data_IF_068998270442
#
_entry.id   IF_068998270442
#
_cell.length_a   1.000
_cell.length_b   1.000
_cell.length_c   1.000
_cell.angle_alpha   90.00
_cell.angle_beta   90.00
_cell.angle_gamma   90.00
#
_symmetry.space_group_name_H-M   'P 1'
#
loop_
_entity.id
_entity.type
_entity.pdbx_description
1 polymer ?
#
# COMPACT_ATOMS: atom_id res chain seq x y z
N UNK A 1 23.38 16.73 27.33
CA UNK A 1 23.49 17.75 26.16
C UNK A 1 24.99 18.63 26.44
N UNK A 2 25.37 18.98 25.24
CA UNK A 2 26.18 20.11 25.17
C UNK A 2 25.77 21.15 25.30
N UNK A 3 26.44 22.04 26.27
CA UNK A 3 25.84 23.61 26.35
C UNK A 3 25.36 24.48 25.17
N UNK A 4 23.92 24.92 25.23
CA UNK A 4 23.48 25.66 23.94
C UNK A 4 22.86 24.80 22.95
N UNK A 5 22.55 23.02 23.37
CA UNK A 5 21.52 22.60 22.39
C UNK A 5 20.58 22.03 23.98
N UNK A 6 19.72 21.86 22.87
CA UNK A 6 18.43 21.27 23.72
C UNK A 6 17.47 20.48 22.98
N UNK A 7 17.39 19.38 23.49
CA UNK A 7 16.35 18.34 22.85
C UNK A 7 15.04 18.03 23.99
N UNK A 8 13.99 18.45 23.00
CA UNK A 8 12.94 17.53 23.40
C UNK A 8 12.08 16.69 22.79
N UNK A 9 11.78 15.71 24.00
CA UNK A 9 11.39 14.41 23.59
C UNK A 9 9.75 14.49 23.06
N UNK A 10 9.18 14.18 21.58
CA UNK A 10 7.82 14.23 21.32
C UNK A 10 7.06 13.16 21.52
N UNK A 11 5.82 12.84 21.74
CA UNK A 11 5.06 11.98 22.02
C UNK A 11 4.93 11.06 21.05
N UNK A 12 4.79 9.69 21.20
CA UNK A 12 4.81 8.53 20.79
C UNK A 12 4.00 8.22 19.19
N UNK A 13 4.05 8.01 18.16
CA UNK A 13 3.75 8.07 17.02
C UNK A 13 2.73 6.93 17.07
N UNK A 14 1.87 6.22 16.38
CA UNK A 14 0.99 5.56 16.54
C UNK A 14 1.30 3.95 15.76
N UNK A 15 2.64 4.01 15.93
CA UNK A 15 3.38 2.65 15.39
C UNK A 15 4.48 2.65 15.27
N UNK A 16 5.80 2.38 14.78
CA UNK A 16 7.16 2.84 15.03
C UNK A 16 7.46 3.10 17.09
N UNK A 17 7.30 2.05 17.37
CA UNK A 17 7.62 2.68 18.94
C UNK A 17 8.74 2.55 19.55
N UNK A 18 9.57 1.77 18.96
CA UNK A 18 10.82 2.07 19.39
C UNK A 18 12.06 3.59 19.08
N UNK A 19 10.92 4.01 18.48
CA UNK A 19 11.80 5.54 17.94
C UNK A 19 11.53 6.65 18.35
N UNK A 20 12.02 7.37 19.57
CA UNK A 20 11.93 8.59 20.47
C UNK A 20 12.56 9.71 19.20
N UNK A 21 11.28 10.27 18.45
CA UNK A 21 11.37 11.41 17.72
C UNK A 21 11.43 12.45 18.61
N UNK A 22 12.60 13.36 18.47
CA UNK A 22 13.30 14.81 19.48
C UNK A 22 12.55 16.21 18.10
N UNK A 23 12.43 17.26 19.24
CA UNK A 23 12.87 18.78 18.40
C UNK A 23 14.24 18.88 18.97
N UNK A 24 15.05 19.72 18.48
CA UNK A 24 16.34 19.74 18.60
C UNK A 24 16.62 20.89 18.49
N UNK A 25 16.94 22.01 19.12
CA UNK A 25 17.21 23.23 19.26
C UNK A 25 18.91 23.36 19.79
N UNK A 26 19.23 24.90 18.68
CA UNK A 26 20.63 25.15 19.18
C UNK A 26 20.81 26.37 19.35
N UNK A 27 21.61 26.97 20.57
CA UNK A 27 21.35 28.48 21.08
C UNK A 27 22.91 28.38 20.64
N UNK A 28 23.09 29.64 19.76
CA UNK A 28 24.30 29.94 19.52
C UNK A 28 25.40 28.51 19.41
N UNK A 29 25.34 27.60 19.02
CA UNK A 29 25.94 26.46 19.13
C UNK A 29 27.52 26.98 18.44
N UNK A 30 28.56 27.01 18.60
CA UNK A 30 29.96 27.32 17.53
C UNK A 30 30.47 25.84 17.22
N UNK A 31 30.93 25.61 16.30
CA UNK A 31 31.51 24.31 15.57
C UNK A 31 32.33 24.62 14.86
N UNK A 32 33.43 24.43 15.08
CA UNK A 32 35.01 23.88 14.17
C UNK A 32 34.59 23.44 12.76
N UNK A 33 35.78 24.68 11.91
CA UNK A 33 35.33 24.38 10.14
C UNK A 33 35.67 22.80 9.69
N UNK A 34 35.70 22.32 10.72
CA UNK A 34 35.95 20.61 10.08
C UNK A 34 34.39 19.81 10.50
N UNK A 35 33.31 20.42 10.82
CA UNK A 35 31.96 20.11 11.17
C UNK A 35 30.81 20.20 10.03
N UNK A 36 31.64 21.24 9.25
CA UNK A 36 31.17 21.02 7.81
C UNK A 36 31.41 19.81 7.45
N UNK A 37 30.19 19.00 6.34
CA UNK A 37 30.87 17.90 5.34
C UNK A 37 30.46 18.42 4.14
N UNK A 38 31.98 18.76 3.62
CA UNK A 38 32.26 19.37 2.37
C UNK A 38 32.97 20.53 2.32
N UNK A 39 33.18 21.33 1.01
CA UNK A 39 33.43 22.70 1.40
C UNK A 39 33.15 23.76 1.98
N UNK A 40 33.84 24.82 2.59
CA UNK A 40 33.19 25.59 2.94
C UNK A 40 32.94 27.22 1.97
N UNK A 41 33.16 26.42 0.62
CA UNK A 41 33.20 27.63 -0.61
C UNK A 41 31.95 28.02 -1.15
N UNK A 42 31.02 28.45 -1.39
CA UNK A 42 30.49 28.96 -2.46
C UNK A 42 30.29 27.83 -3.42
N UNK A 43 29.10 26.95 -3.55
CA UNK A 43 29.39 25.87 -5.03
C UNK A 43 29.26 27.37 -6.27
N UNK A 44 29.25 26.85 -7.24
CA UNK A 44 29.45 27.44 -8.67
C UNK A 44 27.60 27.57 -9.26
N UNK A 45 27.00 26.22 -9.09
CA UNK A 45 25.90 25.94 -9.22
C UNK A 45 25.15 25.62 -8.14
N UNK A 46 24.35 26.27 -7.37
CA UNK A 46 23.78 25.90 -5.84
C UNK A 46 23.10 24.58 -6.40
N UNK A 47 22.19 24.53 -7.43
CA UNK A 47 20.87 23.68 -7.60
C UNK A 47 21.87 22.02 -7.64
N UNK A 48 22.84 21.82 -8.39
CA UNK A 48 23.73 20.92 -8.66
C UNK A 48 24.29 20.32 -7.04
N UNK A 49 24.68 21.33 -6.90
CA UNK A 49 25.46 21.35 -5.00
C UNK A 49 24.36 20.63 -4.41
N UNK A 50 22.81 21.49 -4.36
CA UNK A 50 21.95 20.80 -3.44
C UNK A 50 21.87 18.86 -3.64
N UNK A 51 21.34 18.85 -4.95
CA UNK A 51 20.94 17.75 -5.61
C UNK A 51 22.45 16.58 -5.16
N UNK A 52 23.32 17.19 -5.66
CA UNK A 52 24.50 16.21 -4.66
C UNK A 52 24.25 15.73 -3.36
N UNK A 53 24.21 16.69 -2.48
CA UNK A 53 24.49 16.75 -0.57
C UNK A 53 23.07 16.19 -0.69
N UNK A 54 21.86 15.85 -1.22
CA UNK A 54 20.89 14.72 -0.87
C UNK A 54 20.61 13.97 -1.39
N UNK A 55 21.75 13.60 -1.96
CA UNK A 55 21.57 12.19 -2.80
C UNK A 55 21.51 10.81 -2.16
N UNK A 56 21.31 10.98 -1.00
CA UNK A 56 21.36 9.46 -0.24
C UNK A 56 19.82 9.59 -0.04
N UNK A 57 18.93 10.97 -0.01
CA UNK A 57 17.62 10.52 -0.10
C UNK A 57 17.04 9.63 -0.66
N UNK A 58 17.52 9.58 -2.30
CA UNK A 58 17.01 8.56 -3.36
C UNK A 58 17.39 7.25 -2.89
N UNK A 59 18.48 6.71 -1.92
CA UNK A 59 18.57 5.41 -1.70
C UNK A 59 18.00 5.15 -0.35
N UNK A 60 17.32 6.29 0.52
CA UNK A 60 16.33 6.04 1.44
C UNK A 60 15.32 6.03 0.92
N UNK A 61 14.73 6.81 -0.10
CA UNK A 61 13.33 6.56 -1.02
C UNK A 61 13.48 5.07 -1.63
N UNK A 62 14.30 4.56 -1.94
CA UNK A 62 14.08 2.83 -2.61
C UNK A 62 14.30 2.40 -1.29
N UNK A 63 14.72 2.12 -0.53
CA UNK A 63 15.31 1.32 0.95
C UNK A 63 13.56 0.87 1.44
N UNK A 64 13.37 2.69 2.16
CA UNK A 64 12.03 2.58 2.64
C UNK A 64 10.92 1.95 1.94
N UNK A 65 10.66 2.45 0.60
CA UNK A 65 9.62 2.01 -0.29
C UNK A 65 9.64 0.16 -0.59
N UNK A 66 10.74 -0.18 -0.14
CA UNK A 66 10.65 -2.04 -0.11
C UNK A 66 10.18 -2.59 1.08
N UNK A 67 9.80 -1.73 1.98
CA UNK A 67 9.33 -2.30 3.35
C UNK A 67 7.24 -2.92 2.75
N UNK A 68 7.05 -2.03 1.62
CA UNK A 68 5.87 -2.43 1.10
C UNK A 68 5.49 -4.21 0.61
N UNK A 69 6.58 -4.53 -0.13
CA UNK A 69 6.52 -5.98 -0.03
C UNK A 69 6.22 -7.09 1.20
N UNK A 70 7.06 -6.86 2.22
CA UNK A 70 6.78 -7.76 3.32
C UNK A 70 5.30 -6.79 4.37
N UNK A 71 5.27 -5.68 3.91
CA UNK A 71 4.00 -5.71 4.47
C UNK A 71 2.86 -5.99 4.21
N UNK A 72 2.63 -6.31 2.79
CA UNK A 72 1.76 -6.89 1.77
C UNK A 72 1.59 -8.15 1.68
N UNK A 73 3.02 -8.94 2.29
CA UNK A 73 2.67 -10.92 2.25
C UNK A 73 2.10 -11.04 3.59
N UNK A 74 2.74 -10.16 4.87
CA UNK A 74 2.18 -10.17 5.86
C UNK A 74 0.61 -10.46 6.50
N UNK A 75 0.03 -8.82 5.61
CA UNK A 75 -1.56 -8.26 5.74
C UNK A 75 -2.30 -9.87 5.11
N UNK A 76 -1.43 -10.08 3.89
CA UNK A 76 -2.41 -10.85 3.24
C UNK A 76 -2.27 -12.24 4.21
N UNK A 77 -1.52 -12.67 4.49
CA UNK A 77 -1.27 -14.07 5.10
C UNK A 77 -1.97 -13.95 6.27
N UNK A 78 -2.11 -13.04 7.25
CA UNK A 78 -2.71 -12.72 8.67
C UNK A 78 -4.61 -13.07 8.42
N UNK A 79 -5.15 -12.28 7.11
CA UNK A 79 -6.30 -11.75 6.95
C UNK A 79 -6.47 -13.28 6.14
N UNK A 80 -6.24 -14.03 5.77
CA UNK A 80 -6.39 -15.35 4.46
C UNK A 80 -6.43 -16.16 6.09
N UNK A 81 -5.37 -16.75 7.20
CA UNK A 81 -5.56 -17.65 7.74
C UNK A 81 -6.48 -17.43 8.80
N UNK A 82 -6.49 -15.87 9.33
CA UNK A 82 -8.08 -15.14 9.77
C UNK A 82 -9.64 -15.88 9.53
N UNK A 83 -9.52 -15.30 8.06
CA UNK A 83 -10.72 -15.51 7.36
C UNK A 83 -10.87 -17.43 7.04
N UNK A 84 -10.04 -18.46 6.81
CA UNK A 84 -10.23 -19.74 6.75
C UNK A 84 -10.27 -19.84 8.42
N UNK A 85 -10.24 -20.03 9.56
CA UNK A 85 -10.51 -19.79 10.80
C UNK A 85 -11.97 -19.68 11.07
N UNK A 86 -12.12 -18.16 10.87
CA UNK A 86 -13.57 -17.44 11.42
C UNK A 86 -14.30 -17.70 10.86
N UNK A 87 -15.61 -18.75 11.12
CA UNK A 87 -16.68 -19.28 11.14
C UNK A 87 -17.65 -18.01 11.46
N UNK A 88 -19.16 -17.84 10.36
CA UNK A 88 -20.16 -17.46 11.24
C UNK A 88 -21.17 -19.07 10.67
N UNK A 89 -22.36 -18.65 10.96
CA UNK A 89 -23.84 -19.57 11.51
C UNK A 89 -24.70 -19.50 10.33
N UNK A 90 -24.95 -20.05 9.36
CA UNK A 90 -25.82 -19.99 8.16
C UNK A 90 -27.68 -20.08 8.87
N UNK A 91 -28.30 -20.21 7.92
CA UNK A 91 -29.65 -20.03 8.14
C UNK A 91 -30.16 -21.40 8.59
N UNK A 92 -29.24 -22.31 8.19
CA UNK A 92 -29.46 -23.98 8.46
C UNK A 92 -28.82 -24.26 9.32
N UNK A 93 -27.91 -23.34 10.70
CA UNK A 93 -26.86 -23.89 11.51
C UNK A 93 -25.68 -24.46 11.20
N UNK A 94 -25.28 -24.28 9.72
CA UNK A 94 -23.65 -25.06 9.92
C UNK A 94 -22.77 -23.64 9.76
N UNK A 95 -21.71 -24.34 10.33
CA UNK A 95 -20.45 -23.64 10.46
C UNK A 95 -20.00 -23.05 8.80
N UNK A 96 -19.49 -21.71 8.58
CA UNK A 96 -19.19 -21.84 7.17
C UNK A 96 -18.19 -20.80 7.53
N UNK A 97 -16.85 -21.10 7.41
CA UNK A 97 -15.67 -20.21 7.04
C UNK A 97 -16.06 -19.01 6.26
N UNK A 98 -15.50 -17.60 6.91
CA UNK A 98 -15.90 -16.46 6.01
C UNK A 98 -15.05 -16.20 4.79
N UNK A 99 -13.91 -17.25 4.46
CA UNK A 99 -12.85 -16.78 3.40
C UNK A 99 -13.74 -17.29 2.48
N UNK A 100 -14.86 -18.29 2.08
CA UNK A 100 -15.76 -18.61 1.51
C UNK A 100 -16.49 -17.66 0.51
N UNK A 101 -16.84 -16.56 1.21
CA UNK A 101 -17.61 -15.17 0.59
C UNK A 101 -16.93 -14.17 -0.19
N UNK A 102 -17.06 -14.19 -1.56
CA UNK A 102 -16.46 -13.09 -2.48
C UNK A 102 -15.70 -12.31 -1.85
N UNK A 103 -16.64 -11.06 -1.09
CA UNK A 103 -16.37 -9.93 -0.18
C UNK A 103 -15.35 -9.82 0.57
N UNK A 104 -14.78 -11.17 0.95
CA UNK A 104 -13.75 -11.57 2.05
C UNK A 104 -12.63 -12.17 1.41
N UNK A 105 -12.44 -13.10 0.33
CA UNK A 105 -11.37 -13.87 -0.29
C UNK A 105 -10.93 -12.72 -1.48
N UNK A 106 -11.65 -11.24 -2.15
CA UNK A 106 -11.22 -10.55 -3.14
C UNK A 106 -10.31 -10.12 -2.77
N UNK A 107 -10.00 -9.35 -1.69
CA UNK A 107 -9.01 -8.38 -1.34
C UNK A 107 -7.89 -8.86 -0.46
N UNK A 108 -7.77 -10.30 -0.33
CA UNK A 108 -7.24 -11.34 0.23
C UNK A 108 -5.93 -11.72 -1.00
N UNK A 109 -6.75 -12.50 -1.54
CA UNK A 109 -6.04 -12.67 -3.22
C UNK A 109 -5.36 -11.47 -4.10
N UNK A 110 -6.10 -10.49 -4.04
CA UNK A 110 -5.57 -9.20 -4.63
C UNK A 110 -4.59 -8.29 -3.93
N UNK A 111 -3.94 -8.54 -2.55
CA UNK A 111 -3.11 -8.61 -1.44
C UNK A 111 -1.52 -9.42 -1.94
N UNK A 112 -2.46 -10.90 -2.33
CA UNK A 112 -1.48 -11.73 -3.04
C UNK A 112 -0.49 -11.94 -3.79
N UNK A 113 -1.55 -11.60 -5.05
CA UNK A 113 -0.96 -11.00 -6.21
C UNK A 113 -0.25 -10.09 -6.56
N UNK A 114 -0.58 -8.87 -5.35
CA UNK A 114 0.12 -7.56 -5.61
C UNK A 114 1.61 -7.96 -5.04
N UNK A 115 1.51 -8.95 -4.14
CA UNK A 115 2.88 -9.23 -3.17
C UNK A 115 3.87 -9.58 -4.17
N UNK A 116 3.35 -11.08 -5.09
CA UNK A 116 4.57 -11.24 -6.02
C UNK A 116 4.50 -10.46 -7.26
N UNK A 117 3.67 -9.79 -8.05
CA UNK A 117 4.16 -8.41 -8.34
C UNK A 117 5.27 -7.59 -8.02
N UNK A 118 4.96 -6.92 -6.76
CA UNK A 118 5.38 -5.90 -6.14
C UNK A 118 7.07 -6.57 -5.99
N UNK A 119 7.43 -8.02 -5.49
CA UNK A 119 8.82 -8.50 -5.26
C UNK A 119 9.62 -7.95 -6.80
N UNK A 120 8.94 -8.71 -7.89
CA UNK A 120 9.65 -8.30 -9.38
C UNK A 120 10.06 -6.87 -9.60
N UNK A 121 8.70 -6.39 -9.67
CA UNK A 121 8.89 -4.72 -9.49
C UNK A 121 10.22 -4.26 -8.95
N UNK A 122 10.56 -4.75 -7.66
CA UNK A 122 11.74 -4.29 -6.32
C UNK A 122 12.96 -4.85 -7.61
N UNK A 123 12.61 -5.92 -7.45
CA UNK A 123 14.35 -6.56 -8.64
C UNK A 123 14.50 -6.46 -9.61
N UNK A 124 13.83 -5.67 -10.37
CA UNK A 124 13.53 -4.76 -11.64
C UNK A 124 14.37 -3.17 -11.07
N UNK A 125 13.43 -2.98 -10.23
CA UNK A 125 13.71 -1.25 -9.67
C UNK A 125 15.38 -1.14 -8.83
N UNK A 126 15.64 -2.26 -8.40
CA UNK A 126 16.75 -2.21 -7.48
C UNK A 126 18.26 -2.48 -8.49
N UNK A 127 17.72 -3.26 -9.71
CA UNK A 127 18.81 -3.48 -10.62
C UNK A 127 18.79 -1.93 -11.46
N UNK A 128 18.07 -1.29 -11.82
CA UNK A 128 17.65 -0.10 -12.68
C UNK A 128 18.86 0.55 -11.69
N UNK A 129 18.50 0.85 -10.50
CA UNK A 129 18.85 1.98 -9.64
C UNK A 129 20.37 1.53 -9.54
N UNK A 130 20.74 0.46 -8.88
CA UNK A 130 22.21 0.48 -9.20
C UNK A 130 22.97 0.62 -10.73
N UNK A 131 22.79 0.74 -11.72
CA UNK A 131 22.92 0.49 -12.71
C UNK A 131 24.10 1.80 -13.13
N UNK A 132 25.24 2.13 -13.18
CA UNK A 132 25.91 3.10 -12.85
C UNK A 132 25.83 4.31 -14.45
N UNK A 133 25.27 3.34 -15.60
CA UNK A 133 25.16 3.48 -16.82
C UNK A 133 23.98 4.26 -17.06
N UNK A 134 23.42 4.18 -15.84
CA UNK A 134 22.10 5.07 -16.29
C UNK A 134 22.34 6.70 -15.73
N UNK A 135 21.55 7.64 -16.28
CA UNK A 135 21.48 9.00 -15.49
C UNK A 135 21.22 8.73 -14.04
N UNK A 136 21.74 9.20 -13.45
CA UNK A 136 21.29 9.52 -11.77
C UNK A 136 20.37 9.90 -11.27
N UNK A 137 19.34 10.53 -12.72
CA UNK A 137 17.92 11.38 -12.64
C UNK A 137 17.30 9.99 -12.69
N UNK A 138 17.70 8.91 -13.76
CA UNK A 138 16.35 8.04 -13.90
C UNK A 138 16.57 7.09 -13.04
N UNK A 139 17.85 6.81 -12.14
CA UNK A 139 18.21 5.96 -10.94
C UNK A 139 17.18 6.94 -10.10
N UNK A 140 16.84 8.38 -9.89
CA UNK A 140 16.17 8.69 -8.57
C UNK A 140 14.75 8.69 -8.92
N UNK A 141 14.08 8.26 -10.23
CA UNK A 141 12.92 8.33 -10.52
C UNK A 141 12.48 6.75 -10.76
N UNK A 142 13.40 5.71 -10.58
CA UNK A 142 12.63 4.91 -10.03
C UNK A 142 12.56 4.47 -9.10
N UNK A 143 13.63 4.69 -8.21
CA UNK A 143 13.32 5.15 -6.48
C UNK A 143 11.74 5.40 -6.18
N UNK A 144 11.62 6.57 -6.78
CA UNK A 144 10.04 7.44 -6.37
C UNK A 144 8.92 6.78 -7.17
N UNK A 145 9.02 5.95 -8.44
CA UNK A 145 7.69 5.21 -8.98
C UNK A 145 7.92 4.14 -8.25
N UNK A 146 8.63 3.02 -7.56
CA UNK A 146 8.57 2.05 -6.79
C UNK A 146 7.99 2.53 -5.39
N UNK A 147 8.51 3.37 -4.73
CA UNK A 147 7.66 3.93 -4.05
C UNK A 147 6.41 4.40 -3.58
N UNK A 148 5.97 4.66 -4.61
CA UNK A 148 4.32 5.39 -5.07
C UNK A 148 3.67 4.77 -5.21
N UNK A 149 4.16 3.29 -5.88
CA UNK A 149 3.05 2.06 -6.07
C UNK A 149 3.13 1.05 -4.84
N UNK A 150 4.33 0.68 -4.23
CA UNK A 150 4.48 0.07 -3.27
C UNK A 150 3.46 0.66 -1.61
N UNK A 151 3.45 2.33 -2.24
CA UNK A 151 2.73 2.60 -0.58
C UNK A 151 1.42 2.64 -1.08
N UNK A 152 0.97 2.94 -2.22
CA UNK A 152 -0.10 2.85 -2.97
C UNK A 152 -1.45 1.14 -2.37
N UNK A 153 -0.64 0.47 -3.22
CA UNK A 153 -0.67 -0.80 -2.64
C UNK A 153 -0.52 -1.21 -1.48
N UNK A 154 0.10 -1.14 -0.58
CA UNK A 154 0.17 -1.33 1.33
C UNK A 154 -0.72 -0.80 1.71
N UNK A 155 -0.51 0.15 1.68
CA UNK A 155 -1.72 1.79 2.21
C UNK A 155 -3.08 0.82 2.50
N UNK A 156 -3.47 0.31 1.11
CA UNK A 156 -5.20 0.22 0.35
C UNK A 156 -5.39 -1.52 1.51
N UNK A 157 -4.51 -2.14 0.90
CA UNK A 157 -3.94 -3.76 1.74
C UNK A 157 -4.31 -3.71 2.98
N UNK A 158 -3.58 -2.50 4.02
CA UNK A 158 -3.51 -2.98 5.21
C UNK A 158 -4.79 -2.63 5.52
N UNK A 159 -5.13 -1.74 5.36
CA UNK A 159 -6.80 -0.85 5.44
C UNK A 159 -7.67 -1.66 5.53
N UNK A 160 -7.81 -2.48 4.07
CA UNK A 160 -9.11 -3.39 3.65
C UNK A 160 -8.61 -4.62 4.85
N UNK A 161 -7.66 -4.87 4.77
CA UNK A 161 -7.44 -6.76 5.43
C UNK A 161 -7.71 -6.18 6.88
N UNK A 162 -7.59 -5.50 7.48
CA UNK A 162 -7.79 -5.40 9.05
C UNK A 162 -9.52 -4.99 9.11
N UNK A 163 -10.13 -4.72 7.97
CA UNK A 163 -10.96 -4.52 8.10
C UNK A 163 -11.88 -5.75 8.06
N UNK A 164 -11.13 -6.68 7.36
CA UNK A 164 -11.43 -7.78 7.13
C UNK A 164 -11.53 -8.82 8.49
N UNK A 165 -10.74 -8.69 8.76
CA UNK A 165 -10.66 -9.32 10.44
C UNK A 165 -11.71 -8.63 11.76
N UNK A 166 -12.50 -7.66 11.48
CA UNK A 166 -13.29 -6.75 12.17
C UNK A 166 -12.66 -6.08 13.10
N UNK A 167 -13.26 -6.30 14.37
CA UNK A 167 -12.76 -5.45 15.37
C UNK A 167 -11.43 -6.06 15.93
N UNK A 168 -11.32 -7.35 15.49
CA UNK A 168 -10.15 -8.09 15.60
C UNK A 168 -8.71 -7.76 15.30
N UNK A 169 -8.80 -6.86 14.05
CA UNK A 169 -7.91 -6.57 13.22
C UNK A 169 -7.54 -5.03 13.95
N UNK A 170 -8.08 -4.46 14.73
CA UNK A 170 -7.93 -2.89 15.16
C UNK A 170 -6.65 -3.38 16.14
N UNK A 171 -6.67 -4.38 16.72
CA UNK A 171 -5.86 -4.54 18.04
C UNK A 171 -4.36 -4.96 17.62
N UNK A 172 -3.70 -4.25 17.87
CA UNK A 172 -1.66 -4.07 17.70
C UNK A 172 -1.05 -5.03 17.85
N UNK A 173 -2.24 -6.13 18.92
CA UNK A 173 -1.63 -7.41 18.53
C UNK A 173 -1.36 -8.50 17.27
N UNK A 174 -2.08 -8.09 17.11
CA UNK A 174 -2.84 -8.12 15.48
C UNK A 174 -1.99 -8.22 14.15
N UNK A 175 -0.80 -7.60 14.76
CA UNK A 175 0.25 -6.36 13.69
C UNK A 175 -0.22 -5.31 12.38
N UNK A 176 -1.40 -5.50 11.92
CA UNK A 176 -1.90 -4.91 10.89
C UNK A 176 -2.78 -3.37 10.97
N UNK A 177 -2.58 -3.24 12.26
CA UNK A 177 -2.91 -2.12 12.75
C UNK A 177 -1.95 -0.73 12.35
N UNK A 178 -0.92 -1.54 13.40
CA UNK A 178 0.60 -1.10 13.35
C UNK A 178 1.38 -1.15 12.11
N UNK A 179 1.54 -1.99 11.16
CA UNK A 179 1.83 -1.89 9.76
C UNK A 179 1.87 -0.77 8.99
N UNK A 180 -0.16 -0.90 9.19
CA UNK A 180 -0.37 0.64 8.76
C UNK A 180 -0.07 2.17 9.06
N UNK A 181 -0.26 1.96 10.41
CA UNK A 181 0.62 3.32 10.86
C UNK A 181 2.28 3.55 10.77
N UNK A 182 3.19 2.48 10.33
CA UNK A 182 4.15 2.59 9.75
C UNK A 182 4.05 2.57 7.80
N UNK A 183 3.61 2.26 7.58
CA UNK A 183 3.68 2.54 6.25
C UNK A 183 3.17 4.39 5.49
N UNK A 184 2.10 4.57 6.58
CA UNK A 184 2.11 5.56 6.39
C UNK A 184 3.26 6.55 6.83
N UNK A 185 3.83 6.87 8.02
CA UNK A 185 5.33 7.20 8.19
C UNK A 185 6.04 7.19 6.92
N UNK A 186 6.18 6.03 6.55
CA UNK A 186 6.89 5.74 5.01
C UNK A 186 6.44 6.68 3.50
N UNK A 187 5.43 6.65 3.41
CA UNK A 187 4.36 7.90 2.95
C UNK A 187 5.08 9.16 2.84
N UNK A 188 5.13 9.18 3.91
CA UNK A 188 6.07 10.79 4.25
C UNK A 188 7.56 10.85 4.30
N UNK A 189 8.19 10.12 4.95
CA UNK A 189 9.17 9.77 5.32
C UNK A 189 10.31 10.10 3.61
N UNK A 190 11.40 10.43 3.58
CA UNK A 190 12.13 10.52 2.49
C UNK A 190 11.75 10.85 1.07
N UNK A 191 10.71 12.43 1.15
CA UNK A 191 10.50 12.59 0.27
C UNK A 191 8.54 12.30 0.04
N UNK A 192 7.64 12.98 0.60
CA UNK A 192 5.98 12.86 0.54
C UNK A 192 5.60 12.60 -1.01
N UNK A 193 4.74 11.50 -0.85
CA UNK A 193 4.43 11.09 -2.11
C UNK A 193 3.84 12.09 -3.57
N UNK A 194 2.97 13.25 -2.70
CA UNK A 194 2.62 13.77 -3.58
C UNK A 194 3.78 14.77 -4.46
N UNK A 195 4.63 15.35 -3.35
CA UNK A 195 5.69 16.37 -3.36
C UNK A 195 6.64 15.70 -4.72
N UNK A 196 6.94 14.06 -4.29
CA UNK A 196 8.09 13.93 -5.22
C UNK A 196 7.15 12.98 -6.44
N UNK A 197 6.25 13.38 -6.79
CA UNK A 197 5.32 12.74 -7.37
C UNK A 197 5.05 14.07 -8.63
N UNK A 198 4.75 15.22 -8.22
CA UNK A 198 4.99 16.43 -8.94
C UNK A 198 6.33 16.90 -9.34
N UNK A 199 7.14 16.24 -8.53
CA UNK A 199 8.76 16.88 -9.46
C UNK A 199 8.98 16.66 -10.59
N UNK A 200 8.55 14.35 -10.57
CA UNK A 200 8.46 13.08 -11.17
C UNK A 200 7.71 13.70 -12.61
N UNK A 201 7.02 13.74 -12.53
CA UNK A 201 6.02 14.26 -13.23
C UNK A 201 6.36 15.42 -14.45
N UNK A 202 6.71 16.32 -13.53
CA UNK A 202 7.17 17.65 -14.20
C UNK A 202 8.08 17.80 -14.65
N UNK A 203 8.89 16.69 -14.50
CA UNK A 203 10.40 17.00 -15.13
C UNK A 203 10.43 15.52 -16.63
N UNK A 204 9.73 14.86 -16.31
CA UNK A 204 9.05 13.84 -17.39
C UNK A 204 8.39 14.31 -19.01
N UNK A 205 7.12 15.12 -18.44
CA UNK A 205 6.21 16.04 -19.57
C UNK A 205 7.14 17.04 -19.99
N UNK A 206 8.39 18.03 -19.13
CA UNK A 206 9.39 18.77 -19.87
C UNK A 206 10.42 18.07 -20.63
N UNK A 207 9.99 16.95 -20.98
CA UNK A 207 11.24 15.80 -21.55
C UNK A 207 12.75 15.80 -21.32
N UNK A 208 13.32 16.23 -19.37
CA UNK A 208 14.10 16.29 -19.53
C UNK A 208 14.72 15.18 -19.40
N UNK A 209 14.27 14.24 -19.46
CA UNK A 209 14.74 12.82 -19.12
C UNK A 209 13.20 11.92 -19.54
N UNK A 210 14.01 10.27 -19.51
CA UNK A 210 12.67 9.70 -19.79
C UNK A 210 12.81 7.91 -18.85
N UNK A 211 12.02 7.63 -18.64
CA UNK A 211 11.95 6.57 -18.06
C UNK A 211 12.01 4.90 -18.92
N UNK A 212 12.13 4.09 -18.65
CA UNK A 212 12.75 2.94 -19.27
C UNK A 212 11.25 2.48 -20.07
N UNK A 213 11.80 2.39 -21.17
CA UNK A 213 10.19 1.66 -22.28
C UNK A 213 9.90 0.35 -21.71
N UNK A 214 8.68 0.18 -22.60
CA UNK A 214 8.07 -1.21 -22.07
C UNK A 214 8.78 -2.33 -23.28
N UNK A 215 8.35 -3.42 -22.76
CA UNK A 215 8.81 -4.79 -23.55
C UNK A 215 7.15 -5.10 -23.83
N UNK A 216 6.45 -4.79 -23.43
CA UNK A 216 4.55 -4.86 -24.66
C UNK A 216 4.12 -3.76 -24.67
N UNK A 217 4.20 -2.84 -25.63
CA UNK A 217 3.32 -1.55 -26.26
C UNK A 217 1.92 -2.25 -26.08
N UNK A 218 1.52 -3.59 -26.03
CA UNK A 218 0.01 -3.89 -26.26
C UNK A 218 -0.63 -4.09 -25.04
N UNK A 219 0.42 -3.87 -24.06
CA UNK A 219 -0.28 -4.38 -22.84
C UNK A 219 -0.84 -3.12 -22.32
N UNK A 220 -2.47 -3.60 -21.83
CA UNK A 220 -3.67 -2.60 -21.45
C UNK A 220 -2.50 -0.97 -20.12
N UNK A 221 -1.76 -1.45 -19.59
CA UNK A 221 -0.93 -0.50 -18.45
C UNK A 221 -0.21 -0.10 -19.52
N UNK A 222 0.50 -0.35 -20.37
CA UNK A 222 1.16 1.19 -21.02
C UNK A 222 0.38 1.68 -21.94
N UNK A 223 -1.00 1.26 -22.39
CA UNK A 223 -1.46 1.93 -23.14
C UNK A 223 -2.30 3.16 -22.14
N UNK A 224 -2.75 2.90 -20.88
CA UNK A 224 -3.08 3.90 -20.06
C UNK A 224 -2.05 4.46 -19.69
N UNK A 225 -0.71 4.60 -19.54
CA UNK A 225 0.50 5.28 -19.13
C UNK A 225 0.65 6.48 -20.32
N UNK A 226 0.46 5.55 -21.49
CA UNK A 226 1.06 6.37 -22.91
C UNK A 226 -0.30 7.68 -23.07
N UNK A 227 -1.51 6.77 -22.74
CA UNK A 227 -2.59 7.65 -23.05
C UNK A 227 -2.63 8.95 -22.01
N UNK A 228 -2.39 8.84 -20.48
CA UNK A 228 -2.38 10.20 -19.78
C UNK A 228 -1.11 11.04 -19.56
N UNK A 229 -0.23 10.21 -20.63
CA UNK A 229 1.31 11.21 -21.07
C UNK A 229 0.39 12.28 -21.94
N UNK A 230 -0.16 11.36 -22.85
CA UNK A 230 -0.86 12.58 -23.92
C UNK A 230 -1.76 13.77 -23.39
N UNK A 231 -2.80 13.55 -22.84
CA UNK A 231 -4.00 13.83 -22.24
C UNK A 231 -3.14 15.47 -21.51
N UNK A 232 -2.31 14.74 -21.13
CA UNK A 232 -1.45 15.78 -19.98
C UNK A 232 -0.61 16.48 -20.91
N UNK A 233 0.36 16.16 -21.74
CA UNK A 233 0.98 17.18 -22.67
C UNK A 233 0.18 18.28 -23.63
N UNK A 234 -0.98 17.64 -23.99
CA UNK A 234 -2.49 18.51 -24.89
C UNK A 234 -2.40 19.67 -23.85
N UNK A 235 -2.51 19.40 -22.80
CA UNK A 235 -2.95 20.82 -22.01
C UNK A 235 -1.44 21.47 -21.66
N UNK A 236 -0.32 21.14 -21.92
CA UNK A 236 0.97 22.03 -21.83
C UNK A 236 1.04 22.89 -23.26
N UNK A 237 0.28 22.23 -23.95
CA UNK A 237 0.27 23.59 -25.62
C UNK A 237 0.04 24.32 -25.37
N UNK A 238 -1.10 24.80 -23.74
CA UNK A 238 -2.29 25.77 -23.36
C UNK A 238 -0.88 26.46 -22.83
N UNK A 239 -0.78 26.17 -21.84
CA UNK A 239 0.45 26.30 -21.05
C UNK A 239 1.52 26.95 -21.19
N UNK A 240 1.98 28.65 -21.10
CA UNK A 240 3.44 29.16 -21.15
C UNK A 240 4.29 28.79 -19.87
N UNK A 241 4.00 28.29 -19.02
CA UNK A 241 4.84 27.79 -17.91
C UNK A 241 3.93 27.08 -17.04
N UNK A 242 5.12 25.97 -16.72
CA UNK A 242 4.36 24.85 -15.30
C UNK A 242 4.75 25.55 -14.07
N UNK A 243 5.30 26.91 -13.70
CA UNK A 243 4.36 27.84 -12.38
C UNK A 243 3.59 28.79 -12.78
N UNK A 244 2.36 28.26 -13.75
CA UNK A 244 1.52 29.02 -13.85
C UNK A 244 0.30 28.44 -12.86
N UNK A 245 -0.77 29.29 -12.70
CA UNK A 245 -2.34 29.04 -12.04
C UNK A 245 -2.54 27.83 -13.17
N UNK A 246 -2.38 27.90 -14.49
CA UNK A 246 -3.29 26.78 -15.13
C UNK A 246 -2.29 25.50 -14.66
N UNK A 247 -1.49 25.68 -14.99
CA UNK A 247 -0.18 24.10 -14.73
C UNK A 247 -0.64 23.57 -13.03
N UNK A 248 -0.85 24.20 -12.06
CA UNK A 248 -1.31 23.92 -10.90
C UNK A 248 -2.58 23.33 -10.73
N UNK A 249 -3.47 23.96 -12.00
CA UNK A 249 -5.00 23.32 -11.63
C UNK A 249 -5.41 21.90 -12.82
N UNK A 250 -4.56 21.94 -13.69
CA UNK A 250 -4.84 20.81 -14.78
C UNK A 250 -3.14 19.47 -15.01
N UNK A 251 -2.55 20.04 -14.40
CA UNK A 251 -1.43 19.26 -14.60
C UNK A 251 -1.07 18.80 -12.65
N UNK A 252 -0.74 19.09 -12.45
CA UNK A 252 -0.20 19.04 -10.76
C UNK A 252 -1.24 17.99 -9.99
N UNK A 253 -2.64 18.19 -10.15
CA UNK A 253 -3.61 17.08 -9.38
C UNK A 253 -3.72 15.43 -10.24
N UNK A 254 -2.81 15.52 -11.24
CA UNK A 254 -2.81 13.96 -11.72
C UNK A 254 -1.23 13.87 -11.76
N UNK A 255 -0.66 14.64 -11.18
CA UNK A 255 1.12 13.77 -10.98
C UNK A 255 1.22 12.38 -10.29
N UNK A 256 0.27 12.41 -9.34
CA UNK A 256 0.52 11.50 -8.93
C UNK A 256 -0.07 10.23 -9.34
N UNK A 257 -1.29 10.22 -10.11
CA UNK A 257 -1.50 9.28 -10.98
C UNK A 257 -1.06 8.90 -11.92
N UNK A 258 -0.31 9.99 -12.68
CA UNK A 258 0.81 9.70 -13.98
C UNK A 258 1.80 8.88 -13.38
N UNK A 259 2.42 9.00 -12.51
CA UNK A 259 3.73 8.44 -11.57
C UNK A 259 2.86 6.98 -11.11
N UNK A 260 1.66 6.86 -10.59
CA UNK A 260 1.03 5.20 -10.16
C UNK A 260 1.38 4.58 -11.47
N UNK A 261 0.39 4.87 -13.17
CA UNK A 261 0.00 4.32 -14.12
C UNK A 261 1.61 4.07 -15.30
N UNK A 262 2.48 5.02 -14.64
CA UNK A 262 3.99 4.57 -14.90
C UNK A 262 4.42 3.12 -14.10
N UNK A 263 4.43 3.00 -13.00
CA UNK A 263 4.66 2.28 -12.05
C UNK A 263 4.16 1.25 -12.26
N UNK A 264 2.56 1.23 -12.51
CA UNK A 264 1.52 -0.12 -13.04
C UNK A 264 2.16 -0.82 -13.86
N UNK A 265 2.38 -0.12 -15.45
CA UNK A 265 3.53 -0.51 -16.13
C UNK A 265 4.47 -1.22 -16.20
N UNK A 266 5.48 -0.28 -15.30
CA UNK A 266 6.71 -1.05 -15.12
C UNK A 266 6.23 -2.60 -14.03
N UNK A 267 5.50 -2.40 -12.90
CA UNK A 267 5.22 -3.76 -12.30
C UNK A 267 4.86 -4.87 -12.92
N UNK A 268 3.97 -4.83 -13.99
CA UNK A 268 3.35 -5.58 -14.64
C UNK A 268 4.46 -6.04 -15.96
N UNK A 269 5.38 -5.37 -16.32
CA UNK A 269 6.49 -5.92 -17.37
C UNK A 269 7.47 -6.28 -16.80
N UNK A 270 7.82 -5.99 -15.31
CA UNK A 270 8.89 -6.61 -14.25
C UNK A 270 8.22 -7.96 -14.11
N UNK A 271 7.28 -8.39 -13.30
CA UNK A 271 5.74 -9.40 -13.45
C UNK A 271 6.12 -10.20 -14.82
N UNK A 272 5.72 -10.10 -15.87
CA UNK A 272 5.92 -11.30 -16.80
C UNK A 272 7.26 -11.24 -17.48
N UNK A 273 8.44 -10.42 -17.04
CA UNK A 273 9.81 -10.64 -17.16
C UNK A 273 10.68 -11.79 -16.80
N UNK A 274 10.08 -11.43 -15.35
CA UNK A 274 10.52 -12.33 -13.64
C UNK A 274 9.63 -13.99 -14.00
N UNK A 275 8.58 -14.18 -14.60
CA UNK A 275 8.23 -15.55 -15.01
C UNK A 275 6.94 -15.73 -13.53
N UNK A 276 6.76 -14.09 -13.19
CA UNK A 276 5.18 -13.96 -12.73
C UNK A 276 4.60 -14.85 -12.75
N UNK A 277 3.59 -16.22 -12.09
CA UNK A 277 2.19 -16.73 -12.54
C UNK A 277 1.50 -16.31 -13.04
N UNK A 278 0.82 -16.59 -14.07
CA UNK A 278 0.13 -15.72 -15.25
C UNK A 278 -1.28 -15.53 -14.27
N UNK A 279 -2.07 -16.52 -13.33
CA UNK A 279 -3.25 -15.49 -12.90
C UNK A 279 -2.95 -14.78 -11.36
N UNK A 280 -1.49 -14.26 -11.15
CA UNK A 280 -1.29 -13.40 -10.09
C UNK A 280 -1.29 -12.27 -11.32
N UNK A 281 -0.55 -11.97 -12.37
CA UNK A 281 -0.39 -11.11 -13.24
C UNK A 281 -1.83 -10.42 -13.28
N UNK A 282 -2.79 -11.34 -14.37
CA UNK A 282 -4.15 -11.14 -14.20
C UNK A 282 -4.87 -10.49 -13.73
N UNK A 283 -4.42 -10.87 -11.95
CA UNK A 283 -5.32 -10.13 -10.80
C UNK A 283 -4.68 -9.05 -11.16
N UNK A 284 -3.35 -8.75 -10.79
CA UNK A 284 -2.40 -7.35 -10.89
C UNK A 284 -3.46 -6.68 -11.33
N UNK A 285 -3.03 -6.63 -13.31
CA UNK A 285 -4.03 -5.98 -14.13
C UNK A 285 -5.33 -5.80 -14.11
N UNK A 286 -6.36 -6.42 -13.91
CA UNK A 286 -7.67 -6.55 -13.26
C UNK A 286 -7.87 -4.98 -12.48
N UNK A 287 -6.99 -5.42 -11.74
CA UNK A 287 -6.96 -4.61 -10.11
C UNK A 287 -6.17 -3.10 -10.38
N UNK A 288 -4.92 -2.89 -11.07
CA UNK A 288 -4.76 -2.04 -11.91
C UNK A 288 -6.49 -1.08 -12.71
N UNK A 289 -6.69 -1.76 -13.56
CA UNK A 289 -7.73 -0.98 -14.48
C UNK A 289 -8.86 -0.40 -13.67
N UNK A 290 -9.15 -1.07 -12.33
CA UNK A 290 -10.29 -0.83 -11.49
C UNK A 290 -9.88 0.38 -10.86
N UNK A 291 -8.75 0.91 -10.80
CA UNK A 291 -7.92 2.14 -10.29
C UNK A 291 -8.94 3.42 -11.20
N UNK A 292 -9.24 3.27 -13.00
CA UNK A 292 -9.05 4.34 -13.31
C UNK A 292 -10.28 3.30 -14.90
N UNK A 293 -11.59 2.76 -14.12
CA UNK A 293 -12.56 2.38 -14.75
C UNK A 293 -12.99 3.60 -15.56
N UNK A 294 -13.05 4.34 -16.22
CA UNK A 294 -13.87 5.19 -16.74
C UNK A 294 -12.67 5.85 -18.07
N UNK A 295 -11.52 6.19 -17.52
CA UNK A 295 -10.09 5.78 -19.08
C UNK A 295 -10.29 4.51 -19.56
N UNK A 296 -10.25 3.24 -19.14
CA UNK A 296 -10.16 2.21 -20.17
C UNK A 296 -11.34 1.88 -21.04
N UNK A 297 -12.60 2.78 -20.02
CA UNK A 297 -14.31 2.77 -21.14
C UNK A 297 -13.67 3.53 -22.73
N UNK A 298 -13.55 4.76 -22.37
CA UNK A 298 -13.28 5.81 -23.08
C UNK A 298 -12.23 5.34 -24.21
N UNK A 299 -10.99 5.03 -23.41
CA UNK A 299 -10.01 5.14 -24.76
C UNK A 299 -9.51 3.30 -25.47
N UNK A 300 -9.87 2.76 -24.75
CA UNK A 300 -10.12 0.92 -25.14
C UNK A 300 -11.18 0.38 -25.05
N UNK A 301 -13.05 1.18 -24.99
CA UNK A 301 -13.84 0.44 -25.12
C UNK A 301 -14.07 -1.08 -24.02
N UNK A 302 -13.18 -0.61 -22.94
CA UNK A 302 -13.70 -2.44 -22.21
C UNK A 302 -14.77 -1.37 -21.41
N UNK A 303 -15.47 -2.49 -21.91
CA UNK A 303 -17.08 -2.19 -20.71
C UNK A 303 -17.01 -2.25 -19.19
N UNK A 304 -17.45 -1.64 -18.43
CA UNK A 304 -17.85 -2.01 -17.37
C UNK A 304 -17.76 -3.62 -16.72
N UNK A 305 -18.69 -4.39 -17.33
CA UNK A 305 -18.94 -5.72 -17.12
C UNK A 305 -17.69 -6.89 -17.53
N UNK A 306 -17.16 -6.07 -18.60
CA UNK A 306 -15.59 -6.58 -19.05
C UNK A 306 -14.68 -6.40 -18.00
N UNK A 307 -14.33 -5.82 -17.45
CA UNK A 307 -13.90 -5.59 -16.50
C UNK A 307 -13.95 -6.24 -15.08
N UNK A 308 -15.18 -6.46 -14.76
CA UNK A 308 -15.63 -7.27 -13.58
C UNK A 308 -15.57 -8.72 -14.49
N UNK A 309 -15.81 -8.96 -15.08
CA UNK A 309 -15.46 -10.40 -15.59
C UNK A 309 -13.91 -10.69 -15.40
N UNK A 310 -13.28 -9.98 -16.18
CA UNK A 310 -11.40 -9.99 -15.77
C UNK A 310 -11.55 -10.22 -14.57
N UNK A 311 -11.51 -9.10 -13.51
CA UNK A 311 -11.46 -9.42 -11.93
C UNK A 311 -12.11 -10.31 -11.59
N UNK A 312 -13.06 -10.91 -11.86
CA UNK A 312 -13.54 -12.36 -11.48
C UNK A 312 -12.63 -13.19 -11.57
N UNK A 313 -12.77 -13.65 -12.83
CA UNK A 313 -12.00 -15.58 -13.66
C UNK A 313 -10.66 -14.89 -12.58
N UNK A 314 -10.17 -13.86 -12.69
CA UNK A 314 -8.38 -13.92 -12.02
C UNK A 314 -8.33 -14.23 -10.51
N UNK A 315 -9.39 -13.63 -9.53
CA UNK A 315 -9.69 -14.15 -8.22
C UNK A 315 -10.37 -15.16 -8.12
N UNK A 316 -10.60 -16.52 -9.02
CA UNK A 316 -10.77 -17.37 -8.99
C UNK A 316 -9.25 -18.58 -9.05
N UNK A 317 -9.26 -18.02 -10.01
CA UNK A 317 -8.13 -18.80 -10.69
C UNK A 317 -6.60 -18.75 -9.33
N UNK A 318 -6.46 -17.54 -8.67
CA UNK A 318 -5.42 -17.15 -7.45
C UNK A 318 -5.99 -18.06 -6.37
N UNK A 319 -7.54 -17.77 -6.13
CA UNK A 319 -8.19 -18.55 -4.88
C UNK A 319 -7.76 -20.02 -5.13
N UNK A 320 -8.52 -20.84 -6.06
CA UNK A 320 -8.09 -22.27 -6.24
C UNK A 320 -6.73 -22.03 -5.92
N UNK A 321 -5.60 -21.64 -5.98
CA UNK A 321 -4.11 -22.12 -5.81
C UNK A 321 -3.45 -21.09 -4.42
N UNK A 322 -4.58 -20.46 -3.40
CA UNK A 322 -4.21 -19.85 -2.49
C UNK A 322 -2.87 -19.95 -1.60
N UNK A 323 -3.16 -21.28 -0.98
CA UNK A 323 -2.29 -22.40 -0.10
C UNK A 323 -1.05 -22.07 -0.36
N UNK A 324 -1.05 -22.42 -1.68
CA UNK A 324 0.64 -22.56 -2.45
C UNK A 324 1.11 -21.52 -2.30
N UNK A 325 0.58 -20.24 -2.59
CA UNK A 325 0.97 -18.70 -2.54
C UNK A 325 1.22 -17.95 -1.40
N UNK A 326 0.57 -18.72 -0.38
CA UNK A 326 0.74 -17.97 1.53
C UNK A 326 2.02 -18.67 1.78
N UNK A 327 2.21 -20.34 1.29
CA UNK A 327 3.44 -20.74 1.49
C UNK A 327 4.81 -20.07 0.87
N UNK A 328 4.29 -19.89 -0.53
CA UNK A 328 5.97 -19.52 -1.40
C UNK A 328 6.30 -18.04 -0.58
N UNK A 329 4.83 -17.14 0.42
CA UNK A 329 5.65 -15.75 0.26
C UNK A 329 6.66 -16.55 1.65
N UNK A 330 6.62 -17.47 2.41
CA UNK A 330 7.56 -17.78 3.34
C UNK A 330 7.60 -16.39 4.56
N UNK A 331 6.54 -16.09 5.07
CA UNK A 331 6.44 -14.98 6.06
C UNK A 331 6.10 -15.52 7.67
N UNK A 332 5.26 -16.86 7.73
CA UNK A 332 4.76 -17.73 8.81
C UNK A 332 5.29 -17.36 10.02
N UNK A 333 7.28 -17.53 10.39
CA UNK A 333 7.61 -17.38 11.13
C UNK A 333 7.96 -16.19 11.69
N UNK A 334 7.27 -14.81 10.83
CA UNK A 334 7.15 -13.67 11.75
C UNK A 334 5.94 -13.08 12.19
N UNK A 335 5.11 -13.96 11.71
CA UNK A 335 3.62 -13.59 12.65
C UNK A 335 3.63 -14.16 13.70
N UNK A 336 3.70 -12.94 14.79
CA UNK A 336 3.03 -12.69 15.93
C UNK A 336 1.88 -12.86 16.39
N UNK A 337 0.44 -12.13 15.53
CA UNK A 337 -0.94 -12.63 15.51
C UNK A 337 -1.49 -13.43 15.93
N UNK A 338 -2.32 -13.17 16.92
CA UNK A 338 -2.48 -14.61 17.70
C UNK A 338 -3.70 -15.14 17.03
N UNK A 339 -4.71 -14.08 16.09
CA UNK A 339 -5.94 -14.40 15.38
C UNK A 339 -5.54 -15.67 14.49
N UNK A 340 -4.48 -15.87 14.35
CA UNK A 340 -4.09 -16.83 13.15
C UNK A 340 -4.38 -18.48 12.91
N UNK A 341 -4.51 -18.79 14.28
CA UNK A 341 -5.20 -19.80 14.84
C UNK A 341 -5.95 -20.35 15.99
N UNK A 342 -6.48 -21.43 16.51
CA UNK A 342 -7.16 -21.70 17.54
C UNK A 342 -5.92 -21.47 18.45
N UNK A 343 -5.28 -22.30 18.23
CA UNK A 343 -4.34 -22.55 19.64
C UNK A 343 -3.39 -21.30 20.01
N UNK A 344 -3.17 -20.66 19.10
CA UNK A 344 -2.65 -19.06 19.40
C UNK A 344 -3.38 -18.11 20.02
N UNK A 345 -4.64 -18.06 19.83
CA UNK A 345 -5.68 -17.35 19.75
C UNK A 345 -6.38 -17.36 21.52
N UNK A 346 -6.13 -19.21 21.36
CA UNK A 346 -6.82 -19.66 23.22
C UNK A 346 -5.18 -19.38 24.36
N UNK A 347 -4.42 -19.29 23.39
CA UNK A 347 -2.87 -18.99 24.33
C UNK A 347 -3.02 -17.61 24.82
N UNK A 348 -3.35 -16.80 24.02
CA UNK A 348 -2.77 -15.52 23.69
C UNK A 348 -3.90 -14.93 24.89
N UNK A 349 -5.21 -15.54 24.49
CA UNK A 349 -6.87 -15.40 25.91
C UNK A 349 -6.46 -15.64 26.94
N UNK A 350 -5.74 -16.93 27.28
CA UNK A 350 -4.89 -17.09 28.65
C UNK A 350 -3.98 -16.61 28.88
N UNK A 351 -3.41 -15.39 28.18
CA UNK A 351 -2.80 -14.90 28.57
C UNK A 351 -3.05 -13.12 29.16
N UNK A 352 -4.12 -13.16 28.78
CA UNK A 352 -4.87 -11.98 29.50
C UNK A 352 -5.30 -11.75 30.60
N UNK A 353 -5.11 -10.23 31.74
CA UNK A 353 -5.44 -10.37 33.02
C UNK A 353 -7.05 -10.04 32.68
N UNK A 354 -7.54 -11.21 33.93
CA UNK A 354 -9.02 -11.85 33.98
C UNK A 354 -9.23 -10.80 35.16
N UNK A 355 -10.15 -9.91 35.12
CA UNK A 355 -11.18 -9.01 36.08
C UNK A 355 -12.34 -9.64 36.61
N UNK A 356 -12.44 -10.28 37.59
CA UNK A 356 -14.11 -10.42 37.88
C UNK A 356 -13.48 -12.31 38.15
N UNK A 357 -14.81 -13.44 38.77
CA UNK A 357 -14.77 -14.09 39.26
C UNK A 357 -14.35 -15.25 38.30
N UNK A 358 -13.16 -15.78 38.97
CA UNK A 358 -12.13 -16.79 37.34
C UNK A 358 -12.78 -18.19 37.81
N UNK A 359 -13.71 -18.55 38.38
CA UNK A 359 -13.94 -19.62 38.52
C UNK A 359 -15.75 -19.57 37.85
N UNK A 360 -15.92 -18.93 37.14
CA UNK A 360 -16.82 -18.40 35.96
C UNK A 360 -16.69 -19.22 34.75
N UNK A 361 -16.90 -20.16 34.23
CA UNK A 361 -16.40 -21.18 33.04
C UNK A 361 -17.03 -20.21 31.63
N UNK A 362 -15.70 -19.22 31.39
CA UNK A 362 -16.50 -18.43 30.16
C UNK A 362 -16.32 -19.38 29.09
N UNK A 363 -15.68 -20.51 29.46
CA UNK A 363 -15.65 -21.87 27.76
C UNK A 363 -17.10 -22.70 27.80
N UNK A 364 -17.79 -22.80 28.86
CA UNK A 364 -19.32 -23.68 28.32
C UNK A 364 -20.14 -22.66 27.87
N UNK A 365 -20.16 -21.83 27.81
CA UNK A 365 -21.90 -21.16 27.00
C UNK A 365 -21.25 -20.28 25.67
N UNK A 366 -21.25 -21.45 24.80
CA UNK A 366 -21.49 -20.93 23.50
C UNK A 366 -22.96 -20.23 23.03
N UNK A 367 -23.23 -19.11 23.67
CA UNK A 367 -24.67 -18.13 23.55
C UNK A 367 -24.03 -17.93 21.81
N UNK A 368 -24.90 -18.57 20.66
CA UNK A 368 -24.81 -17.95 19.32
C UNK A 368 -24.93 -15.94 19.60
N UNK A 369 -23.93 -16.05 18.71
CA UNK A 369 -23.70 -13.77 19.05
C UNK A 369 -25.39 -13.19 18.24
N UNK A 370 -26.41 -14.44 17.39
CA UNK A 370 -27.54 -13.82 17.21
C UNK A 370 -28.93 -13.92 17.74
N UNK A 371 -29.00 -14.98 19.15
CA UNK A 371 -30.23 -14.98 19.29
C UNK A 371 -30.74 -14.29 20.06
N UNK A 372 -30.14 -13.03 20.44
CA UNK A 372 -30.53 -12.08 21.52
C UNK A 372 -31.19 -10.36 20.37
N UNK A 373 -31.27 -10.40 19.55
CA UNK A 373 -32.04 -9.22 18.34
C UNK A 373 -33.70 -9.56 17.89
N UNK A 374 -33.86 -10.87 17.72
CA UNK A 374 -35.05 -11.45 17.10
C UNK A 374 -36.50 -11.81 18.24
N UNK A 375 -36.66 -10.73 19.20
CA UNK A 375 -37.42 -11.27 20.00
C UNK A 375 -38.13 -9.71 21.05
N UNK A 376 -38.69 -8.74 19.81
CA UNK A 376 -39.91 -7.56 19.77
C UNK A 376 -40.30 -6.84 18.71
N UNK A 377 -40.84 -7.43 17.83
CA UNK A 377 -41.49 -7.17 16.89
C UNK A 377 -42.70 -7.27 16.31
N UNK A 378 -43.53 -7.47 17.77
CA UNK A 378 -44.68 -7.95 17.70
C UNK A 378 -45.88 -6.22 17.25
N UNK A 379 -46.23 -7.16 15.91
CA UNK A 379 -47.15 -6.13 15.56
C UNK A 379 -48.46 -5.76 16.66
N UNK A 380 -48.39 -4.57 16.73
CA UNK A 380 -49.85 -3.73 17.35
C UNK A 380 -50.91 -3.73 16.01
N UNK A 381 -51.66 -5.33 16.15
CA UNK A 381 -53.19 -4.96 15.75
C UNK A 381 -53.88 -3.62 15.78
N UNK A 382 -53.79 -3.14 14.78
CA UNK A 382 -54.49 -1.65 14.51
C UNK A 382 -56.17 -2.21 14.54
N UNK A 383 -57.17 -1.86 15.24
CA UNK A 383 -58.42 -2.15 15.81
C UNK A 383 -58.85 -0.97 15.21
N UNK A 384 -59.69 -1.91 13.96
CA UNK A 384 -61.52 -0.76 13.03
C UNK A 384 -62.03 -0.57 14.57
N UNK A 385 -62.14 0.83 14.28
CA UNK A 385 -63.74 1.60 14.62
C UNK A 385 -63.91 2.81 14.11
N UNK A 386 -64.48 3.18 12.98
CA UNK A 386 -65.49 4.55 13.12
C UNK A 386 -65.45 5.79 13.75
N UNK A 387 -65.13 6.64 12.91
CA UNK A 387 -66.10 7.19 12.06
C UNK A 387 -65.62 7.76 10.51
#
# INVERSE_FOLDING_TARGET
MAPGVVCKLLPQRGGSRPVNHSLTYFHYVRLPRSALLGSLDKPEDPRAAFFHNISRVAVGTIAIGSLGIPALQMSSFIAARYSQRRTIVNSAGERKPIIEFWTQKAPIVTAVARAFVMKAMHDKAVSLFLDPSLDYRVRHAIASIMKVVMIQHAQEAHLTLSERCGAQGLFEVNQLNAMHADMRGTAIAEGDLLGISVRLATELLLGRYEIPHTSDENSLLYKHEAGMFAELREHLHEIKNHRSVAYDRLVLPDSVPLVQAIGHRIAYDAAVAAGVDACLVDLYVATCIKLDPAWYLEELGIKRTAQKEMESSAIDAVYERLEEYLEKMDVESYVSAPLISDTAWNDYVRSLETFGDSTANVSKRHVPCSAGIVAKASFLSQSSSHI
#
